data_IF_929434008151
#
_entry.id   IF_929434008151
#
_cell.length_a   1.000
_cell.length_b   1.000
_cell.length_c   1.000
_cell.angle_alpha   90.00
_cell.angle_beta   90.00
_cell.angle_gamma   90.00
#
_symmetry.space_group_name_H-M   'P 1'
#
loop_
_entity.id
_entity.type
_entity.pdbx_description
1 polymer ?
#
# COMPACT_ATOMS: atom_id res chain seq x y z
N UNK A 1 -32.31 7.11 0.88
CA UNK A 1 -33.27 8.83 0.96
C UNK A 1 -32.45 9.34 1.43
N UNK A 2 -31.29 9.62 1.55
CA UNK A 2 -30.12 10.66 1.92
C UNK A 2 -29.62 11.70 0.67
N UNK A 3 -29.52 11.08 0.04
CA UNK A 3 -28.80 12.31 -1.14
C UNK A 3 -30.40 12.69 -1.91
N UNK A 4 -31.64 13.28 -1.40
CA UNK A 4 -32.36 14.29 -1.79
C UNK A 4 -32.32 15.58 -0.84
N UNK A 5 -31.09 15.30 0.38
CA UNK A 5 -31.39 16.24 1.41
C UNK A 5 -30.12 17.15 1.50
N UNK A 6 -28.70 16.65 0.41
CA UNK A 6 -27.54 17.10 0.64
C UNK A 6 -27.68 17.74 -0.35
N UNK A 7 -28.29 17.90 -1.80
CA UNK A 7 -28.48 18.66 -2.95
C UNK A 7 -28.74 19.74 -2.68
N UNK A 8 -29.97 20.25 -1.79
CA UNK A 8 -30.69 21.34 -1.78
C UNK A 8 -29.69 22.21 -0.38
N UNK A 9 -28.94 21.49 0.25
CA UNK A 9 -28.06 22.29 1.74
C UNK A 9 -26.83 22.75 0.72
N UNK A 10 -26.45 21.44 -0.22
CA UNK A 10 -25.09 22.24 -1.18
C UNK A 10 -26.07 23.74 -2.26
N UNK A 11 -26.67 23.81 -2.38
CA UNK A 11 -27.50 24.90 -3.66
C UNK A 11 -27.62 25.93 -2.62
N UNK A 12 -28.24 25.79 -1.22
CA UNK A 12 -28.21 27.00 -0.12
C UNK A 12 -27.12 27.73 -0.10
N UNK A 13 -26.14 26.51 0.10
CA UNK A 13 -24.55 26.60 0.54
C UNK A 13 -23.82 27.80 -0.49
N UNK A 14 -24.25 27.07 -1.72
CA UNK A 14 -23.73 27.59 -2.73
C UNK A 14 -24.34 29.23 -3.95
N UNK A 15 -25.79 29.17 -3.37
CA UNK A 15 -26.68 30.86 -2.92
C UNK A 15 -26.27 31.68 -2.08
N UNK A 16 -26.07 31.36 -1.17
CA UNK A 16 -25.47 31.89 0.07
C UNK A 16 -24.24 32.72 -0.38
N UNK A 17 -22.98 31.62 -0.75
CA UNK A 17 -21.90 32.04 -1.69
C UNK A 17 -21.63 33.40 -2.52
N UNK A 18 -22.77 33.30 -3.43
CA UNK A 18 -23.12 33.84 -4.60
C UNK A 18 -23.13 35.24 -3.83
N UNK A 19 -24.08 35.66 -3.16
CA UNK A 19 -24.53 37.13 -2.44
C UNK A 19 -23.35 37.22 -1.31
N UNK A 20 -22.70 37.32 -0.97
CA UNK A 20 -20.96 36.90 0.37
C UNK A 20 -20.79 38.11 -0.22
N UNK A 21 -20.62 38.52 -1.31
CA UNK A 21 -19.42 39.70 -2.02
C UNK A 21 -19.89 41.48 -1.96
N UNK A 22 -21.07 41.68 -0.97
CA UNK A 22 -21.61 42.44 -0.91
C UNK A 22 -22.52 43.27 0.97
N UNK A 23 -21.64 42.48 1.47
CA UNK A 23 -22.53 42.47 3.00
C UNK A 23 -21.17 42.87 3.64
N UNK A 24 -21.82 43.71 4.89
CA UNK A 24 -21.13 44.18 6.07
C UNK A 24 -20.51 42.92 7.26
N UNK A 25 -19.58 43.51 7.87
CA UNK A 25 -19.04 43.02 8.64
C UNK A 25 -19.45 42.03 9.95
N UNK A 26 -20.94 42.61 10.13
CA UNK A 26 -22.12 41.88 11.57
C UNK A 26 -22.73 41.09 10.31
N UNK A 27 -23.24 41.29 9.43
CA UNK A 27 -24.11 40.13 8.80
C UNK A 27 -23.38 39.03 8.65
N UNK A 28 -21.90 38.72 8.39
CA UNK A 28 -20.65 37.49 8.10
C UNK A 28 -21.18 36.88 9.56
N UNK A 29 -21.12 37.21 10.56
CA UNK A 29 -21.58 36.79 12.25
C UNK A 29 -22.73 36.14 12.40
N UNK A 30 -23.59 36.38 11.89
CA UNK A 30 -24.89 36.00 11.88
C UNK A 30 -24.60 34.56 11.02
N UNK A 31 -24.26 34.96 9.77
CA UNK A 31 -23.96 33.84 8.64
C UNK A 31 -23.21 32.57 9.40
N UNK A 32 -21.74 33.25 10.09
CA UNK A 32 -21.17 32.10 10.10
C UNK A 32 -21.87 31.32 11.42
N UNK A 33 -22.84 32.22 12.27
CA UNK A 33 -23.59 31.27 13.61
C UNK A 33 -24.76 30.25 12.44
N UNK A 34 -25.20 30.72 11.76
CA UNK A 34 -26.44 29.81 10.86
C UNK A 34 -25.93 28.53 10.40
N UNK A 35 -24.55 29.05 9.59
CA UNK A 35 -23.98 27.83 9.00
C UNK A 35 -23.11 26.89 10.18
N UNK A 36 -22.63 27.32 11.63
CA UNK A 36 -22.50 26.49 12.15
C UNK A 36 -23.90 25.63 12.96
N UNK A 37 -24.46 26.61 13.16
CA UNK A 37 -26.10 25.31 13.89
C UNK A 37 -26.48 24.87 12.33
N UNK A 38 -26.11 24.47 11.49
CA UNK A 38 -27.22 23.60 10.58
C UNK A 38 -25.70 22.62 10.65
N UNK A 39 -24.15 22.84 10.65
CA UNK A 39 -23.12 21.54 10.80
C UNK A 39 -23.48 20.71 11.82
N UNK A 40 -24.20 21.63 13.18
CA UNK A 40 -24.35 20.82 14.46
C UNK A 40 -25.88 19.89 14.02
N UNK A 41 -26.77 20.40 13.65
CA UNK A 41 -27.85 19.40 12.86
C UNK A 41 -27.56 18.50 12.18
N UNK A 42 -26.73 18.54 11.52
CA UNK A 42 -25.49 17.22 10.61
C UNK A 42 -25.22 16.09 11.12
N UNK A 43 -24.84 16.89 12.47
CA UNK A 43 -23.98 15.76 12.94
C UNK A 43 -24.57 14.98 13.71
N UNK A 44 -25.96 15.71 14.04
CA UNK A 44 -26.84 14.70 14.99
C UNK A 44 -27.76 13.74 14.08
N UNK A 45 -27.52 13.87 12.66
CA UNK A 45 -27.94 12.85 11.93
C UNK A 45 -26.92 11.90 11.21
N UNK A 46 -26.33 11.43 12.02
CA UNK A 46 -25.39 10.10 12.32
C UNK A 46 -24.48 9.55 10.68
N UNK A 47 -23.94 10.75 10.35
CA UNK A 47 -23.06 10.46 9.40
C UNK A 47 -21.92 11.37 9.22
N UNK A 48 -20.85 10.46 9.89
CA UNK A 48 -19.45 10.48 9.96
C UNK A 48 -19.00 11.53 8.44
N UNK A 49 -19.52 10.92 7.17
CA UNK A 49 -18.64 11.26 5.92
C UNK A 49 -19.45 13.05 5.87
N UNK A 50 -20.62 12.78 6.12
CA UNK A 50 -21.09 14.46 6.24
C UNK A 50 -20.37 15.37 7.33
N UNK A 51 -20.37 14.69 8.28
CA UNK A 51 -19.73 15.70 9.59
C UNK A 51 -17.97 16.28 9.10
N UNK A 52 -17.63 14.88 7.70
CA UNK A 52 -16.07 15.60 7.80
C UNK A 52 -15.78 16.33 6.38
N UNK A 53 -16.95 16.71 5.38
CA UNK A 53 -16.88 17.68 4.27
C UNK A 53 -17.68 18.52 4.88
N UNK A 54 -18.33 18.79 6.27
CA UNK A 54 -18.87 19.91 6.88
C UNK A 54 -17.70 21.53 7.12
N UNK A 55 -16.96 19.85 7.82
CA UNK A 55 -15.65 21.03 8.66
C UNK A 55 -14.93 21.27 8.05
N UNK A 56 -14.38 20.66 7.18
CA UNK A 56 -13.37 21.09 5.87
C UNK A 56 -14.44 22.05 5.15
N UNK A 57 -15.34 22.32 5.06
CA UNK A 57 -16.15 23.61 4.17
C UNK A 57 -15.81 24.49 5.40
N UNK A 58 -15.96 24.67 6.30
CA UNK A 58 -15.97 25.68 7.27
C UNK A 58 -14.69 25.80 7.92
N UNK A 59 -13.68 25.63 7.87
CA UNK A 59 -12.38 25.64 7.25
C UNK A 59 -12.00 26.72 5.87
N UNK A 60 -12.52 25.75 4.80
CA UNK A 60 -12.43 26.75 3.24
C UNK A 60 -13.36 28.13 3.51
N UNK A 61 -14.36 27.98 3.83
CA UNK A 61 -14.94 29.61 4.59
C UNK A 61 -14.20 30.56 5.56
N UNK A 62 -13.87 29.96 6.88
CA UNK A 62 -12.91 30.80 7.41
C UNK A 62 -11.94 31.58 6.60
N UNK A 63 -10.96 30.34 5.94
CA UNK A 63 -9.41 30.98 5.12
C UNK A 63 -10.06 31.67 3.86
N UNK A 64 -11.73 31.71 3.69
CA UNK A 64 -12.04 33.19 2.28
C UNK A 64 -12.60 34.52 3.57
N UNK A 65 -12.64 34.38 4.51
CA UNK A 65 -13.35 35.49 5.13
C UNK A 65 -12.92 36.17 5.92
N UNK A 66 -11.46 35.68 6.55
CA UNK A 66 -9.80 36.06 6.62
C UNK A 66 -9.08 36.86 5.47
N UNK A 67 -9.18 37.06 4.76
CA UNK A 67 -8.51 37.35 3.88
C UNK A 67 -7.28 37.91 4.17
N UNK A 68 -6.82 38.96 5.54
CA UNK A 68 -5.41 39.42 5.69
C UNK A 68 -4.86 38.30 6.92
N UNK A 69 -5.47 37.15 6.89
CA UNK A 69 -4.99 36.02 7.73
C UNK A 69 -5.31 34.61 7.38
N UNK A 70 -5.25 34.91 6.26
CA UNK A 70 -4.68 33.68 5.17
C UNK A 70 -3.62 32.71 5.75
N UNK A 71 -2.77 33.10 5.79
CA UNK A 71 -2.03 32.20 5.61
C UNK A 71 -1.84 31.49 6.65
N UNK A 72 -2.12 31.83 7.83
CA UNK A 72 -2.25 31.78 9.37
C UNK A 72 -3.32 30.39 9.64
N UNK A 73 -4.49 30.48 8.74
CA UNK A 73 -5.59 29.60 9.02
C UNK A 73 -4.94 28.82 8.02
N UNK A 74 -4.43 28.84 6.79
CA UNK A 74 -4.04 27.57 6.07
C UNK A 74 -2.58 26.50 6.88
N UNK A 75 -1.87 27.48 7.05
CA UNK A 75 -1.06 26.87 7.86
C UNK A 75 -1.40 25.76 9.16
N UNK A 76 -2.39 26.53 9.82
CA UNK A 76 -3.43 25.95 11.14
C UNK A 76 -4.21 24.58 10.90
N UNK A 77 -5.08 24.73 9.49
CA UNK A 77 -6.15 23.46 8.66
C UNK A 77 -5.12 22.22 8.31
N UNK A 78 -3.78 22.67 7.98
CA UNK A 78 -2.50 21.66 7.11
C UNK A 78 -2.24 21.03 8.68
N UNK A 79 -1.81 21.57 9.70
CA UNK A 79 -1.51 20.98 11.25
C UNK A 79 -2.60 20.27 11.61
N UNK A 80 -3.67 20.67 11.18
CA UNK A 80 -4.67 20.10 12.10
C UNK A 80 -4.88 18.90 11.02
N UNK A 81 -5.25 18.90 9.82
CA UNK A 81 -5.40 17.64 9.18
C UNK A 81 -4.07 16.66 9.38
N UNK A 82 -2.82 17.30 9.37
CA UNK A 82 -1.82 16.22 9.58
C UNK A 82 -1.62 15.92 11.77
N UNK A 83 -1.87 16.53 12.22
CA UNK A 83 -2.87 15.96 13.58
C UNK A 83 -3.33 14.90 13.53
N UNK A 84 -4.92 14.86 12.40
CA UNK A 84 -5.74 13.90 12.63
C UNK A 84 -5.09 12.53 12.17
N UNK A 85 -4.25 12.72 10.83
CA UNK A 85 -3.81 11.95 10.03
C UNK A 85 -3.00 11.07 11.05
N UNK A 86 -2.02 11.73 12.21
CA UNK A 86 -1.11 11.08 12.90
C UNK A 86 -1.90 10.56 14.53
N UNK A 87 -2.90 10.65 14.76
CA UNK A 87 -3.56 10.00 15.84
C UNK A 87 -4.26 8.87 15.04
N UNK A 88 -4.96 8.80 14.14
CA UNK A 88 -6.03 8.03 13.51
C UNK A 88 -4.43 6.63 13.07
N UNK A 89 -3.35 6.62 12.81
CA UNK A 89 -2.40 6.06 12.55
C UNK A 89 -1.92 5.17 13.87
N UNK A 90 -1.94 6.12 14.88
CA UNK A 90 -1.32 6.00 16.12
C UNK A 90 -2.42 5.09 16.47
N UNK A 91 -4.06 5.29 16.44
CA UNK A 91 -4.74 4.52 17.02
C UNK A 91 -4.85 3.32 16.55
N UNK A 92 -4.73 3.37 15.35
CA UNK A 92 -4.60 1.76 14.54
C UNK A 92 -3.78 1.22 14.78
N UNK A 93 -2.29 2.12 15.13
CA UNK A 93 -1.35 0.47 15.93
C UNK A 93 -1.36 0.63 17.58
N UNK A 94 -1.78 1.46 18.14
CA UNK A 94 -2.03 0.85 19.47
C UNK A 94 -3.36 -0.42 19.25
N UNK A 95 -4.15 -0.06 18.61
CA UNK A 95 -5.40 -0.99 18.37
C UNK A 95 -4.98 -2.62 18.05
N UNK A 96 -3.96 -2.78 17.35
CA UNK A 96 -3.53 -3.81 16.75
C UNK A 96 -2.39 -4.11 17.86
N UNK A 97 -2.01 -3.74 18.51
CA UNK A 97 -1.24 -4.11 19.83
C UNK A 97 -1.90 -4.59 21.08
N UNK A 98 -2.63 -3.67 21.46
CA UNK A 98 -3.62 -4.48 22.45
C UNK A 98 -4.29 -5.54 22.59
N UNK A 99 -5.19 -5.66 21.00
CA UNK A 99 -5.50 -7.01 20.94
C UNK A 99 -4.64 -8.18 20.33
N UNK A 100 -3.60 -7.91 20.13
CA UNK A 100 -2.48 -8.69 19.58
C UNK A 100 -2.30 -8.88 21.27
N UNK A 101 -2.06 -8.59 22.07
CA UNK A 101 -1.93 -9.37 23.64
C UNK A 101 -2.65 -9.90 24.12
N UNK A 102 -3.79 -9.57 23.76
CA UNK A 102 -5.66 -10.56 23.83
C UNK A 102 -5.47 -11.87 23.46
N UNK A 103 -4.70 -11.87 22.05
CA UNK A 103 -4.68 -13.33 21.46
C UNK A 103 -3.19 -13.67 22.29
N UNK A 104 -2.57 -13.50 22.57
CA UNK A 104 -1.16 -14.19 23.62
C UNK A 104 -1.17 -14.58 24.71
N UNK A 105 -2.78 -14.38 25.05
CA UNK A 105 -2.67 -14.55 26.71
C UNK A 105 -3.49 -16.32 26.64
N UNK A 106 -4.17 -15.89 25.38
CA UNK A 106 -5.24 -17.45 24.44
C UNK A 106 -4.20 -18.40 24.30
N UNK A 107 -3.09 -17.74 23.24
CA UNK A 107 -2.43 -18.61 22.99
C UNK A 107 -0.62 -18.63 23.02
N UNK A 108 -0.44 -19.60 23.19
CA UNK A 108 1.31 -19.38 23.57
C UNK A 108 1.75 -19.17 22.27
N UNK A 109 3.03 -18.33 22.09
CA UNK A 109 3.87 -17.53 21.42
C UNK A 109 4.76 -18.02 20.61
N UNK A 110 5.15 -19.39 21.45
CA UNK A 110 5.91 -20.72 20.64
C UNK A 110 5.19 -21.30 19.62
N UNK A 111 4.00 -21.78 19.93
CA UNK A 111 2.89 -22.33 19.20
C UNK A 111 2.98 -21.83 18.05
N UNK A 112 2.43 -20.16 18.22
CA UNK A 112 1.86 -19.57 16.97
C UNK A 112 2.95 -19.60 16.11
N UNK A 113 4.58 -19.32 16.59
CA UNK A 113 6.03 -18.92 15.82
C UNK A 113 6.20 -20.53 15.43
N UNK A 114 6.04 -21.61 15.78
CA UNK A 114 6.46 -22.61 15.21
C UNK A 114 5.55 -23.93 15.02
N UNK A 115 4.00 -23.67 14.81
CA UNK A 115 3.54 -24.75 14.48
C UNK A 115 3.50 -24.38 12.83
N UNK A 116 3.16 -25.52 12.24
CA UNK A 116 3.63 -25.96 10.79
C UNK A 116 2.58 -25.72 9.80
N UNK A 117 1.26 -26.08 10.77
CA UNK A 117 -0.27 -25.86 10.31
C UNK A 117 -0.98 -24.84 10.56
N UNK A 118 -1.68 -23.96 9.70
CA UNK A 118 -2.72 -23.45 10.06
C UNK A 118 -4.13 -23.84 9.50
N UNK A 119 -4.89 -23.87 10.34
CA UNK A 119 -6.30 -24.30 9.68
C UNK A 119 -7.38 -24.73 10.97
N UNK A 120 -8.50 -24.66 11.21
CA UNK A 120 -9.67 -25.23 11.74
C UNK A 120 -9.54 -26.50 12.40
N UNK A 121 -8.22 -27.14 12.40
CA UNK A 121 -7.98 -28.74 13.08
C UNK A 121 -7.67 -28.85 14.33
N UNK A 122 -9.10 -28.56 15.22
CA UNK A 122 -9.35 -28.70 16.32
C UNK A 122 -8.50 -29.30 17.33
N UNK A 123 -7.67 -29.07 18.10
CA UNK A 123 -6.59 -29.06 19.20
C UNK A 123 -8.11 -28.66 20.37
N UNK A 124 -8.38 -30.37 21.05
CA UNK A 124 -9.39 -29.64 22.33
C UNK A 124 -8.63 -29.83 23.11
N UNK A 125 -7.87 -28.36 23.50
CA UNK A 125 -7.39 -28.01 24.87
C UNK A 125 -8.77 -27.59 25.89
N UNK A 126 -9.12 -28.22 26.57
CA UNK A 126 -10.43 -27.52 27.87
C UNK A 126 -11.26 -27.52 27.34
N UNK A 127 -12.21 -28.17 26.19
CA UNK A 127 -13.49 -28.20 25.86
C UNK A 127 -13.61 -26.87 24.80
N UNK A 128 -13.06 -25.98 25.07
CA UNK A 128 -12.76 -25.14 23.34
C UNK A 128 -12.11 -25.68 22.49
N UNK A 129 -12.28 -25.63 21.12
CA UNK A 129 -12.00 -26.21 20.16
C UNK A 129 -11.14 -25.02 19.64
N UNK A 130 -9.72 -24.93 20.10
CA UNK A 130 -8.73 -24.14 19.38
C UNK A 130 -8.06 -24.63 18.16
N UNK A 131 -7.64 -23.92 16.93
CA UNK A 131 -7.36 -24.09 15.96
C UNK A 131 -5.91 -24.24 16.46
N UNK A 132 -5.07 -24.66 15.28
CA UNK A 132 -3.33 -24.35 15.46
C UNK A 132 -2.94 -23.08 14.19
N UNK A 133 -2.74 -22.26 14.91
CA UNK A 133 -2.82 -20.71 14.38
C UNK A 133 -0.77 -20.88 14.19
N UNK A 134 -0.31 -21.50 13.25
CA UNK A 134 1.39 -21.74 12.95
C UNK A 134 1.21 -20.20 12.04
N UNK A 135 2.38 -19.58 12.27
CA UNK A 135 2.44 -18.39 10.92
C UNK A 135 3.42 -18.91 10.13
N UNK A 136 4.07 -20.08 10.26
CA UNK A 136 5.07 -20.86 9.34
C UNK A 136 4.70 -20.73 7.62
N UNK A 137 3.30 -22.03 7.29
CA UNK A 137 2.89 -21.40 6.38
C UNK A 137 2.52 -20.23 5.38
N UNK A 138 2.16 -19.42 6.27
CA UNK A 138 1.85 -18.01 5.49
C UNK A 138 3.16 -16.85 5.65
N UNK A 139 4.43 -17.28 6.23
CA UNK A 139 5.45 -16.25 6.01
C UNK A 139 6.18 -17.23 5.03
N UNK A 140 6.40 -18.32 4.96
CA UNK A 140 6.65 -19.13 3.27
C UNK A 140 5.79 -18.94 2.45
N UNK A 141 4.55 -18.67 2.27
CA UNK A 141 3.98 -18.64 1.14
C UNK A 141 3.70 -16.90 0.84
N UNK A 142 3.91 -15.96 1.21
CA UNK A 142 4.33 -14.55 1.38
C UNK A 142 5.81 -14.47 0.79
N UNK A 143 7.00 -15.02 1.17
CA UNK A 143 8.13 -15.07 0.80
C UNK A 143 8.19 -15.51 -0.25
N UNK A 144 7.41 -16.60 -0.73
CA UNK A 144 7.77 -17.59 -2.07
C UNK A 144 7.36 -16.57 -3.18
N UNK A 145 5.77 -16.14 -2.80
CA UNK A 145 4.88 -15.04 -4.00
C UNK A 145 6.53 -13.73 -4.14
N UNK A 146 6.76 -13.09 -3.34
CA UNK A 146 7.88 -12.36 -3.34
C UNK A 146 9.19 -12.10 -3.32
N UNK A 147 9.54 -13.47 -4.03
CA UNK A 147 10.92 -13.74 -3.88
C UNK A 147 10.15 -14.19 -6.01
N UNK A 148 9.31 -14.49 -6.49
CA UNK A 148 9.09 -14.94 -7.43
C UNK A 148 9.12 -13.34 -8.13
N UNK A 149 8.17 -12.76 -7.55
CA UNK A 149 7.94 -11.40 -8.22
C UNK A 149 9.22 -10.62 -8.56
N UNK A 150 10.11 -10.30 -7.32
CA UNK A 150 11.31 -9.52 -7.24
C UNK A 150 12.29 -10.03 -8.21
N UNK A 151 12.38 -10.89 -8.67
CA UNK A 151 13.06 -12.66 -9.15
C UNK A 151 13.21 -11.78 -10.89
N UNK A 152 12.03 -11.53 -11.22
CA UNK A 152 11.73 -11.17 -12.33
C UNK A 152 11.65 -9.51 -12.42
N UNK A 153 11.30 -8.48 -11.58
CA UNK A 153 10.96 -6.99 -11.91
C UNK A 153 12.25 -6.77 -11.33
N UNK A 154 13.00 -6.98 -10.38
CA UNK A 154 14.70 -6.45 -10.13
C UNK A 154 15.31 -5.97 -11.38
N UNK A 155 15.84 -7.12 -12.11
CA UNK A 155 16.38 -6.88 -13.71
C UNK A 155 15.61 -6.08 -14.50
N UNK A 156 14.48 -6.77 -15.30
CA UNK A 156 13.46 -5.79 -15.70
C UNK A 156 13.45 -4.39 -15.35
N UNK A 157 13.75 -3.98 -14.14
CA UNK A 157 13.41 -2.83 -13.52
C UNK A 157 14.20 -1.72 -14.15
N UNK A 158 15.70 -2.69 -13.41
CA UNK A 158 17.13 -1.54 -13.39
C UNK A 158 17.81 -1.73 -14.96
N UNK A 159 17.05 -2.66 -15.73
CA UNK A 159 18.03 -2.18 -17.30
C UNK A 159 16.90 -1.04 -17.84
N UNK A 160 15.54 -1.11 -17.36
CA UNK A 160 14.62 -0.13 -17.85
C UNK A 160 14.96 1.18 -17.41
N UNK A 161 15.29 1.65 -16.14
CA UNK A 161 15.87 2.53 -15.73
C UNK A 161 17.20 3.31 -16.29
N UNK A 162 17.91 2.23 -16.41
CA UNK A 162 19.20 2.68 -16.95
C UNK A 162 19.07 3.30 -18.42
N UNK A 163 18.05 2.37 -18.85
CA UNK A 163 17.49 2.99 -20.89
C UNK A 163 17.11 3.97 -21.16
N UNK A 164 16.28 4.38 -19.48
CA UNK A 164 15.16 5.81 -19.57
C UNK A 164 16.30 6.56 -19.07
N UNK A 165 17.29 6.47 -18.35
CA UNK A 165 17.87 7.52 -17.56
C UNK A 165 19.20 7.85 -18.23
N UNK A 166 19.65 7.26 -19.53
CA UNK A 166 21.12 7.06 -19.84
C UNK A 166 21.00 7.85 -21.50
N UNK A 167 19.77 6.44 -21.80
CA UNK A 167 19.97 6.50 -23.45
C UNK A 167 18.96 7.19 -24.05
N UNK A 168 17.63 7.12 -23.03
CA UNK A 168 16.15 7.91 -24.31
C UNK A 168 16.22 9.04 -23.77
N UNK A 169 16.28 9.47 -25.69
CA UNK A 169 15.55 11.10 -25.78
C UNK A 169 14.51 11.37 -25.02
N UNK A 170 14.79 12.59 -24.34
CA UNK A 170 13.45 13.47 -23.88
C UNK A 170 11.85 13.17 -23.95
N UNK A 171 11.94 13.10 -25.58
CA UNK A 171 10.18 12.61 -26.08
C UNK A 171 10.27 11.09 -25.51
N UNK A 172 11.03 10.43 -25.50
CA UNK A 172 10.71 8.68 -25.59
C UNK A 172 10.44 8.83 -23.98
N UNK A 173 11.81 9.03 -22.71
CA UNK A 173 11.67 9.29 -21.85
C UNK A 173 10.10 9.85 -20.97
N UNK A 174 9.74 11.02 -21.84
CA UNK A 174 8.09 11.90 -21.31
C UNK A 174 7.05 10.74 -21.57
N UNK A 175 6.77 10.09 -22.71
CA UNK A 175 5.91 8.43 -23.09
C UNK A 175 6.33 7.99 -22.50
N UNK A 176 7.01 7.25 -22.10
CA UNK A 176 7.55 5.86 -21.10
C UNK A 176 7.26 6.31 -19.23
N UNK A 177 7.28 7.95 -19.03
CA UNK A 177 6.92 7.78 -18.15
C UNK A 177 5.97 7.97 -17.83
N UNK A 178 4.99 8.53 -18.67
CA UNK A 178 3.67 9.33 -18.26
C UNK A 178 3.08 7.95 -18.76
N UNK A 179 3.10 6.93 -19.39
CA UNK A 179 2.81 5.36 -19.44
C UNK A 179 2.74 4.67 -18.34
N UNK A 180 3.70 4.65 -17.66
CA UNK A 180 4.40 3.77 -16.28
C UNK A 180 3.08 4.73 -14.87
N UNK A 181 2.98 6.01 -15.39
CA UNK A 181 2.19 6.80 -14.20
C UNK A 181 0.88 6.22 -14.63
N UNK A 182 0.05 6.16 -15.73
CA UNK A 182 -0.86 5.84 -16.00
C UNK A 182 -0.88 4.49 -15.28
N UNK A 183 -0.09 3.00 -16.29
CA UNK A 183 -0.15 1.85 -15.44
C UNK A 183 0.09 2.10 -13.89
N UNK A 184 0.38 2.55 -13.38
CA UNK A 184 0.60 2.82 -11.51
C UNK A 184 -0.89 2.74 -11.00
N UNK A 185 -1.64 3.61 -11.34
CA UNK A 185 -3.14 4.06 -11.26
C UNK A 185 -3.97 3.07 -11.68
N UNK A 186 -3.82 1.74 -12.25
CA UNK A 186 -4.93 0.77 -12.45
C UNK A 186 -5.27 0.35 -10.99
N UNK A 187 -6.04 -0.02 -10.84
CA UNK A 187 -6.41 -0.96 -9.65
C UNK A 187 -5.93 -2.05 -9.43
N UNK A 188 -5.65 -2.58 -8.16
CA UNK A 188 -4.69 -3.80 -8.08
C UNK A 188 -5.82 -4.98 -8.16
N UNK A 189 -6.98 -4.51 -7.96
CA UNK A 189 -8.29 -5.69 -8.28
C UNK A 189 -8.09 -6.44 -9.96
N UNK A 190 -8.19 -5.16 -10.88
CA UNK A 190 -7.65 -5.39 -12.21
C UNK A 190 -6.71 -6.29 -12.54
N UNK A 191 -5.59 -5.99 -11.62
CA UNK A 191 -4.28 -7.15 -12.18
C UNK A 191 -4.70 -7.77 -11.82
N UNK A 192 -5.53 -8.40 -10.37
CA UNK A 192 -5.73 -9.87 -9.50
C UNK A 192 -6.96 -10.54 -11.32
N UNK A 193 -7.70 -9.83 -11.38
CA UNK A 193 -8.64 -10.28 -12.49
C UNK A 193 -7.59 -10.47 -13.54
N UNK A 194 -6.93 -9.85 -13.90
CA UNK A 194 -6.19 -10.37 -15.37
C UNK A 194 -4.81 -11.63 -15.05
N UNK A 195 -5.08 -11.78 -13.52
CA UNK A 195 -4.27 -13.07 -13.37
C UNK A 195 -4.88 -14.41 -13.77
N UNK A 196 -6.10 -13.86 -13.29
CA UNK A 196 -7.13 -15.65 -13.20
C UNK A 196 -7.32 -15.89 -14.46
N UNK A 197 -8.18 -14.55 -15.34
CA UNK A 197 -8.52 -15.24 -16.72
C UNK A 197 -7.40 -15.40 -17.70
N UNK A 198 -6.45 -14.40 -17.91
CA UNK A 198 -5.18 -14.76 -18.97
C UNK A 198 -3.91 -15.07 -18.39
N UNK A 199 -3.60 -15.01 -17.56
CA UNK A 199 -2.14 -14.77 -16.77
C UNK A 199 -2.37 -16.55 -16.59
N UNK A 200 -2.93 -17.02 -15.43
CA UNK A 200 -3.38 -18.18 -14.97
C UNK A 200 -3.58 -19.07 -16.29
N UNK A 201 -4.01 -19.08 -17.32
CA UNK A 201 -4.61 -19.83 -18.64
C UNK A 201 -3.15 -19.77 -19.18
N UNK A 202 -2.89 -18.75 -19.69
CA UNK A 202 -1.49 -19.04 -20.34
C UNK A 202 0.03 -19.62 -19.76
N UNK A 203 -0.08 -18.96 -18.63
CA UNK A 203 1.31 -20.22 -17.58
C UNK A 203 0.96 -22.07 -17.71
N UNK A 204 -0.44 -21.67 -17.72
CA UNK A 204 -0.98 -23.86 -17.46
C UNK A 204 -1.08 -23.84 -19.21
N UNK A 205 -0.91 -23.32 -20.28
CA UNK A 205 -0.43 -24.03 -21.13
C UNK A 205 0.85 -23.65 -21.62
N UNK A 206 1.74 -23.18 -21.34
CA UNK A 206 2.79 -23.15 -21.07
C UNK A 206 3.74 -24.24 -20.42
N UNK A 207 2.82 -24.68 -19.49
CA UNK A 207 3.56 -25.66 -18.43
C UNK A 207 3.03 -27.18 -18.60
N UNK A 208 2.11 -27.22 -19.37
CA UNK A 208 1.38 -28.47 -20.18
C UNK A 208 2.21 -29.09 -21.50
N UNK A 209 3.06 -28.15 -22.18
CA UNK A 209 4.17 -28.10 -23.09
C UNK A 209 5.07 -28.65 -22.28
N UNK A 210 5.81 -28.23 -21.36
CA UNK A 210 6.39 -28.90 -20.84
C UNK A 210 6.37 -30.45 -20.25
N UNK A 211 5.28 -30.52 -19.98
CA UNK A 211 4.55 -31.98 -19.18
C UNK A 211 4.44 -31.66 -17.25
N UNK A 212 4.50 -30.18 -17.49
CA UNK A 212 4.36 -30.00 -15.75
C UNK A 212 2.73 -29.57 -15.31
N UNK A 213 2.45 -30.28 -14.68
CA UNK A 213 1.04 -30.21 -13.58
C UNK A 213 1.02 -28.77 -13.18
N UNK A 214 0.02 -27.56 -13.46
CA UNK A 214 0.29 -26.41 -12.58
C UNK A 214 -1.17 -26.33 -11.96
N UNK A 215 -1.69 -26.10 -11.09
CA UNK A 215 -3.14 -25.05 -10.27
C UNK A 215 -2.99 -24.48 -10.62
N UNK A 216 -4.22 -24.26 -11.65
CA UNK A 216 -4.38 -22.24 -11.70
C UNK A 216 -4.39 -21.64 -11.02
N UNK A 217 -4.49 -21.67 -9.49
CA UNK A 217 -4.25 -21.10 -8.43
C UNK A 217 -3.02 -21.43 -7.92
N UNK A 218 -1.68 -20.85 -8.62
CA UNK A 218 -0.05 -20.68 -8.18
C UNK A 218 0.63 -19.65 -7.50
N UNK A 219 1.37 -19.94 -6.51
CA UNK A 219 2.24 -19.03 -6.43
C UNK A 219 3.15 -18.42 -7.43
N UNK A 220 3.70 -19.11 -8.90
CA UNK A 220 4.18 -18.60 -9.68
C UNK A 220 3.04 -17.44 -10.30
N UNK A 221 2.08 -17.32 -10.94
CA UNK A 221 0.69 -16.99 -10.82
C UNK A 221 1.25 -15.77 -10.77
N UNK A 222 0.51 -15.67 -9.14
CA UNK A 222 0.47 -14.50 -7.99
C UNK A 222 1.81 -13.58 -8.28
N UNK A 223 3.01 -14.28 -8.09
CA UNK A 223 4.02 -13.41 -7.81
C UNK A 223 4.22 -12.71 -9.38
N UNK A 224 4.40 -13.50 -10.52
CA UNK A 224 4.16 -12.81 -11.82
C UNK A 224 2.96 -11.79 -11.84
N UNK A 225 1.98 -12.33 -11.79
CA UNK A 225 1.11 -10.50 -11.63
C UNK A 225 1.83 -9.93 -10.81
N UNK A 226 1.86 -9.51 -9.72
CA UNK A 226 2.19 -8.80 -8.91
C UNK A 226 3.68 -7.93 -9.32
N UNK A 227 4.16 -8.89 -9.83
CA UNK A 227 5.76 -8.58 -10.55
C UNK A 227 5.13 -7.77 -11.88
N UNK A 228 4.21 -7.65 -12.62
CA UNK A 228 3.77 -6.87 -13.63
C UNK A 228 3.61 -5.28 -13.13
N UNK A 229 2.62 -5.50 -12.25
CA UNK A 229 1.97 -4.53 -10.97
C UNK A 229 3.09 -3.37 -10.65
N UNK A 230 4.14 -4.23 -10.27
CA UNK A 230 5.09 -3.38 -9.28
C UNK A 230 5.93 -2.31 -10.02
N UNK A 231 6.31 -3.12 -11.12
CA UNK A 231 7.01 -2.45 -12.06
C UNK A 231 7.27 -1.45 -12.35
N UNK A 232 6.08 -0.51 -13.17
CA UNK A 232 6.20 1.59 -13.00
C UNK A 232 6.44 1.35 -12.01
N UNK A 233 6.69 0.91 -10.78
CA UNK A 233 6.89 1.74 -8.95
C UNK A 233 8.20 1.64 -9.18
N UNK A 234 9.23 0.14 -9.43
CA UNK A 234 10.22 0.20 -9.03
C UNK A 234 11.13 0.84 -9.78
N UNK A 235 10.68 0.93 -11.38
CA UNK A 235 11.62 1.88 -12.49
C UNK A 235 11.70 3.11 -12.24
N UNK A 236 10.50 3.74 -11.62
CA UNK A 236 10.35 5.11 -10.80
C UNK A 236 11.63 5.76 -9.96
N UNK A 237 11.51 4.20 -9.10
CA UNK A 237 12.33 4.57 -8.17
C UNK A 237 13.74 4.42 -8.67
N UNK A 238 14.35 3.18 -9.43
CA UNK A 238 15.89 3.24 -9.85
C UNK A 238 16.15 4.33 -11.38
N UNK A 239 14.84 4.87 -11.68
CA UNK A 239 15.38 6.30 -12.77
C UNK A 239 15.64 7.18 -11.64
N UNK A 240 15.40 6.87 -10.60
CA UNK A 240 15.39 8.52 -9.67
C UNK A 240 16.97 8.07 -8.77
N UNK A 241 17.17 6.84 -8.38
CA UNK A 241 18.10 6.66 -7.84
C UNK A 241 19.56 6.82 -8.88
N UNK A 242 19.20 6.26 -10.39
CA UNK A 242 20.79 6.48 -11.23
C UNK A 242 20.48 8.15 -11.32
N UNK A 243 19.57 9.07 -11.97
CA UNK A 243 19.52 9.96 -11.80
C UNK A 243 20.47 11.41 -10.83
N UNK A 244 20.13 10.65 -9.78
CA UNK A 244 21.07 11.14 -8.47
C UNK A 244 22.17 11.37 -8.26
N UNK A 245 22.97 10.28 -9.25
CA UNK A 245 24.24 10.75 -9.36
C UNK A 245 25.08 12.19 -9.96
N UNK A 246 25.74 13.05 -9.39
CA UNK A 246 26.15 14.40 -10.06
C UNK A 246 27.12 13.83 -11.98
N UNK A 247 26.06 14.67 -12.50
CA UNK A 247 26.75 15.03 -13.57
C UNK A 247 28.34 14.96 -14.18
N UNK A 248 29.02 15.47 -13.04
CA UNK A 248 30.09 15.78 -13.19
C UNK A 248 30.98 14.70 -13.07
N UNK A 249 30.77 14.20 -12.72
CA UNK A 249 31.70 12.49 -11.79
C UNK A 249 31.44 11.61 -13.46
N UNK A 250 30.26 11.65 -13.98
CA UNK A 250 29.99 10.57 -15.42
C UNK A 250 30.69 11.46 -16.26
N UNK A 251 30.98 12.90 -16.69
CA UNK A 251 31.51 13.84 -17.57
C UNK A 251 32.85 13.57 -17.45
N UNK A 252 33.45 13.47 -16.28
CA UNK A 252 34.79 13.16 -15.46
C UNK A 252 35.32 12.15 -16.54
N UNK A 253 34.61 10.92 -16.16
CA UNK A 253 35.34 9.14 -16.46
C UNK A 253 35.15 9.26 -18.11
N UNK A 254 34.26 10.24 -18.47
CA UNK A 254 34.49 9.88 -20.37
C UNK A 254 35.03 10.50 -20.30
N UNK A 255 35.40 12.03 -20.33
CA UNK A 255 36.76 12.92 -20.19
C UNK A 255 38.13 12.39 -20.10
N UNK A 256 38.32 11.11 -19.30
CA UNK A 256 39.17 9.62 -19.29
C UNK A 256 39.35 9.15 -20.77
N UNK A 257 38.36 9.02 -21.64
CA UNK A 257 38.69 8.36 -22.95
C UNK A 257 37.52 6.95 -22.39
N UNK A 258 36.56 7.30 -21.22
CA UNK A 258 35.48 5.64 -21.29
C UNK A 258 33.96 6.40 -21.73
N UNK A 259 33.85 4.97 -22.37
CA UNK A 259 32.60 4.77 -23.37
C UNK A 259 31.59 4.99 -22.51
N UNK A 260 30.07 5.48 -22.76
CA UNK A 260 29.05 5.50 -21.96
C UNK A 260 28.49 4.44 -21.17
N UNK A 261 28.86 3.12 -22.16
CA UNK A 261 28.66 1.93 -21.17
C UNK A 261 29.30 1.60 -19.75
N UNK A 262 30.61 1.64 -20.10
CA UNK A 262 31.33 1.53 -19.28
C UNK A 262 31.59 2.63 -18.49
N UNK A 263 30.90 4.31 -18.40
CA UNK A 263 30.71 4.84 -17.14
C UNK A 263 29.47 4.24 -16.16
N UNK A 264 28.65 3.68 -17.42
CA UNK A 264 27.76 3.31 -16.45
C UNK A 264 27.50 2.11 -15.39
N UNK A 265 28.37 1.37 -15.59
CA UNK A 265 28.95 -0.07 -14.92
C UNK A 265 29.90 0.58 -13.50
N UNK A 266 31.14 1.37 -13.95
CA UNK A 266 31.96 1.75 -12.86
C UNK A 266 32.14 2.72 -12.42
N UNK A 267 30.95 4.16 -12.53
CA UNK A 267 30.93 4.85 -11.67
C UNK A 267 29.28 4.91 -11.53
N UNK A 268 27.92 5.14 -12.65
CA UNK A 268 26.85 5.58 -12.18
C UNK A 268 25.82 4.78 -10.86
N UNK A 269 26.16 2.66 -11.32
CA UNK A 269 25.73 1.96 -10.90
C UNK A 269 26.27 1.88 -9.34
N UNK A 270 27.55 1.90 -8.95
CA UNK A 270 28.46 1.96 -7.72
C UNK A 270 28.16 2.86 -7.62
N UNK A 271 28.17 3.68 -7.57
CA UNK A 271 27.52 5.44 -6.57
C UNK A 271 26.18 5.16 -6.51
N UNK A 272 25.00 4.93 -7.14
CA UNK A 272 23.46 4.84 -6.78
C UNK A 272 23.34 3.65 -6.04
N UNK A 273 24.40 2.70 -6.03
CA UNK A 273 24.01 1.25 -5.19
C UNK A 273 23.12 1.25 -4.19
N UNK A 274 23.50 2.11 -3.33
CA UNK A 274 22.59 2.58 -1.71
C UNK A 274 21.51 2.87 -2.08
N UNK A 275 21.09 3.67 -3.25
CA UNK A 275 19.67 4.55 -3.41
C UNK A 275 18.98 3.08 -4.52
N UNK A 276 19.64 2.53 -4.90
CA UNK A 276 19.64 1.01 -5.57
C UNK A 276 18.31 -0.12 -4.36
N UNK A 277 19.63 -0.07 -4.30
CA UNK A 277 19.27 -0.83 -2.98
C UNK A 277 17.82 -0.89 -2.07
N UNK A 278 18.10 0.68 -1.41
CA UNK A 278 16.70 1.44 -0.84
C UNK A 278 15.94 1.14 -1.91
N UNK A 279 15.58 1.22 -2.82
CA UNK A 279 14.37 0.98 -4.12
C UNK A 279 13.96 -0.14 -3.92
N UNK A 280 14.93 -1.14 -3.99
CA UNK A 280 14.45 -2.48 -3.81
C UNK A 280 14.01 -3.11 -2.44
N UNK A 281 14.32 -2.47 -1.17
CA UNK A 281 13.71 -3.24 -0.21
C UNK A 281 12.67 -2.65 -0.33
N UNK A 282 12.17 -1.40 -0.69
CA UNK A 282 10.79 -0.47 -0.41
C UNK A 282 10.00 -1.29 -1.36
N UNK A 283 10.61 -1.63 -2.58
CA UNK A 283 9.45 -2.39 -3.64
C UNK A 283 9.32 -4.08 -2.73
N UNK A 284 10.25 -4.95 -1.59
CA UNK A 284 10.25 -5.74 -1.58
C UNK A 284 8.56 -5.71 -0.22
N UNK A 285 8.89 -4.41 0.62
CA UNK A 285 7.79 -4.08 1.88
C UNK A 285 6.37 -3.89 1.17
N UNK A 286 6.47 -3.35 -0.31
CA UNK A 286 5.27 -3.48 -1.00
C UNK A 286 4.53 -4.57 -1.24
N UNK A 287 5.50 -5.66 -1.93
CA UNK A 287 4.79 -6.91 -2.11
C UNK A 287 4.24 -7.81 -1.58
N UNK A 288 5.05 -7.38 -0.03
CA UNK A 288 4.74 -8.20 1.32
C UNK A 288 3.09 -7.49 1.55
N UNK A 289 2.70 -6.48 1.49
CA UNK A 289 1.83 -6.01 1.84
C UNK A 289 0.84 -5.75 1.11
N UNK A 290 0.58 -6.80 -0.39
CA UNK A 290 -0.27 -6.76 -1.52
C UNK A 290 -1.05 -7.87 -0.93
N UNK A 291 -2.47 -7.89 -1.36
CA UNK A 291 -4.04 -8.18 -0.77
C UNK A 291 -4.65 -9.05 -1.84
N UNK A 292 -5.16 -7.90 -2.63
CA UNK A 292 -5.87 -8.60 -3.95
C UNK A 292 -5.65 -9.01 -4.30
N UNK A 293 -4.50 -8.90 -5.47
CA UNK A 293 -3.91 -9.77 -6.41
C UNK A 293 -3.32 -11.06 -5.50
N UNK A 294 -2.76 -11.47 -4.71
CA UNK A 294 -2.73 -12.93 -4.55
C UNK A 294 -4.11 -13.41 -3.56
N UNK A 295 -5.53 -12.89 -3.55
CA UNK A 295 -6.58 -13.34 -2.89
C UNK A 295 -7.21 -13.91 -4.42
N UNK A 296 -7.10 -13.26 -5.12
CA UNK A 296 -7.41 -13.82 -6.72
C UNK A 296 -6.48 -14.88 -7.11
N UNK A 297 -5.50 -14.43 -7.02
CA UNK A 297 -4.46 -15.42 -8.03
C UNK A 297 -4.09 -16.99 -7.65
N UNK A 298 -4.20 -16.98 -6.12
CA UNK A 298 -3.65 -17.85 -5.18
C UNK A 298 -4.16 -18.80 -4.48
N UNK A 299 -5.61 -18.33 -3.95
CA UNK A 299 -6.86 -19.23 -3.36
C UNK A 299 -6.08 -18.97 -1.62
N UNK A 300 -6.97 -19.77 -0.90
CA UNK A 300 -7.42 -19.09 0.38
C UNK A 300 -6.29 -20.20 1.10
N UNK A 301 -5.82 -21.48 1.04
CA UNK A 301 -5.29 -22.89 1.30
C UNK A 301 -3.50 -22.65 1.58
N UNK A 302 -3.72 -22.87 3.06
CA UNK A 302 -2.37 -22.27 4.02
C UNK A 302 -1.70 -23.76 3.76
N UNK A 303 -0.93 -24.03 3.11
CA UNK A 303 -0.49 -24.79 3.22
C UNK A 303 1.52 -24.66 2.59
N UNK A 304 1.99 -25.48 3.45
CA UNK A 304 3.40 -25.14 3.80
C UNK A 304 4.34 -25.95 2.75
N UNK A 305 4.33 -25.34 1.68
CA UNK A 305 5.16 -25.25 0.50
C UNK A 305 6.22 -24.52 -0.44
N UNK A 306 7.01 -25.37 -0.76
CA UNK A 306 8.47 -24.50 -1.27
C UNK A 306 7.95 -24.39 -2.73
N UNK A 307 6.95 -25.23 -3.50
CA UNK A 307 6.63 -25.41 -4.70
C UNK A 307 6.06 -23.75 -5.34
N UNK A 308 6.60 -23.66 -6.31
CA UNK A 308 5.56 -22.37 -6.95
C UNK A 308 4.36 -22.79 -7.99
N UNK A 309 4.38 -23.81 -8.12
CA UNK A 309 3.10 -24.57 -8.82
C UNK A 309 2.35 -24.74 -8.07
N UNK A 310 2.25 -24.88 -6.57
CA UNK A 310 1.01 -25.46 -5.66
C UNK A 310 0.57 -24.00 -5.07
N UNK A 311 -0.64 -23.90 -5.15
CA UNK A 311 -1.32 -23.13 -4.17
C UNK A 311 -1.03 -23.00 -2.56
N UNK A 312 -0.98 -21.55 -2.62
CA UNK A 312 -0.30 -20.96 -0.97
C UNK A 312 -1.45 -19.94 -0.89
N UNK A 313 -1.22 -19.39 0.67
CA UNK A 313 -1.72 -17.92 0.99
C UNK A 313 -0.52 -17.21 1.61
N UNK A 314 -0.76 -15.95 1.70
CA UNK A 314 -0.23 -14.87 2.17
C UNK A 314 -0.77 -14.36 3.67
N UNK A 315 0.28 -13.93 4.55
CA UNK A 315 -0.73 -13.57 5.69
C UNK A 315 -1.29 -12.28 5.66
N UNK A 316 -1.23 -11.21 4.43
CA UNK A 316 -2.16 -10.13 4.19
C UNK A 316 -3.63 -11.08 3.56
N UNK A 317 -3.50 -12.08 3.10
CA UNK A 317 -4.86 -12.32 2.40
C UNK A 317 -5.71 -13.18 3.92
N UNK A 318 -4.99 -13.95 4.58
CA UNK A 318 -5.59 -14.69 6.04
C UNK A 318 -5.83 -13.37 6.99
N UNK A 319 -5.28 -12.50 6.90
CA UNK A 319 -6.36 -11.20 7.65
C UNK A 319 -7.60 -10.70 7.12
N UNK A 320 -7.07 -10.64 5.28
CA UNK A 320 -8.29 -9.65 5.13
C UNK A 320 -9.47 -10.91 5.35
N UNK A 321 -9.31 -12.16 4.97
CA UNK A 321 -10.62 -13.96 5.33
C UNK A 321 -10.70 -13.82 6.67
N UNK A 322 -9.85 -13.82 7.67
CA UNK A 322 -10.40 -13.50 8.97
C UNK A 322 -11.26 -12.37 9.06
N UNK A 323 -11.35 -11.18 8.83
CA UNK A 323 -11.24 -9.66 9.29
C UNK A 323 -13.01 -10.08 8.33
N UNK A 324 -13.05 -10.26 7.08
CA UNK A 324 -14.54 -10.37 6.11
C UNK A 324 -15.18 -11.35 6.50
N UNK A 325 -16.41 -11.22 7.40
CA UNK A 325 -17.53 -12.29 8.04
C UNK A 325 -18.22 -11.78 9.29
N UNK A 326 -19.29 -12.42 9.58
CA UNK A 326 -20.09 -11.70 11.04
C UNK A 326 -19.24 -12.55 12.04
N UNK A 327 -18.15 -11.96 12.02
CA UNK A 327 -17.31 -12.68 13.24
C UNK A 327 -17.60 -12.00 14.61
N UNK A 328 -17.85 -12.44 15.52
CA UNK A 328 -17.53 -11.82 17.46
C UNK A 328 -16.48 -11.34 17.19
N UNK A 329 -15.70 -9.89 17.74
CA UNK A 329 -14.61 -9.32 17.77
C UNK A 329 -13.96 -9.61 18.89
N UNK A 330 -14.02 -10.57 19.74
CA UNK A 330 -13.44 -11.40 20.99
C UNK A 330 -13.05 -12.95 20.72
N UNK A 331 -13.69 -13.26 19.15
CA UNK A 331 -13.21 -14.58 18.76
C UNK A 331 -11.85 -14.86 18.31
N UNK A 332 -11.45 -15.70 19.02
CA UNK A 332 -10.00 -16.61 18.67
C UNK A 332 -9.52 -16.26 17.42
N UNK A 333 -9.98 -16.21 16.60
CA UNK A 333 -9.91 -16.17 14.89
C UNK A 333 -9.90 -14.80 14.90
N UNK A 334 -10.54 -13.60 14.86
CA UNK A 334 -10.17 -12.18 14.91
C UNK A 334 -8.99 -11.43 15.67
N UNK A 335 -9.27 -12.34 16.84
CA UNK A 335 -7.77 -12.05 17.83
C UNK A 335 -6.50 -12.37 17.33
N UNK A 336 -6.69 -13.66 16.04
CA UNK A 336 -5.80 -13.62 15.18
C UNK A 336 -5.29 -13.09 14.22
N UNK A 337 -6.22 -12.32 13.50
CA UNK A 337 -5.85 -11.58 12.36
C UNK A 337 -5.11 -10.20 12.60
N UNK A 338 -5.06 -9.71 13.89
CA UNK A 338 -4.28 -8.89 14.95
C UNK A 338 -3.31 -9.00 15.33
N UNK A 339 -2.82 -9.91 15.80
CA UNK A 339 -1.41 -10.90 15.70
C UNK A 339 -1.00 -11.05 14.49
N UNK A 340 -1.41 -11.60 13.33
CA UNK A 340 -0.70 -11.66 12.02
C UNK A 340 -0.11 -10.21 11.82
N UNK A 341 -1.09 -9.39 11.74
CA UNK A 341 -1.21 -7.84 11.75
C UNK A 341 0.28 -7.13 12.31
N UNK A 342 0.21 -7.80 13.38
CA UNK A 342 1.63 -7.16 14.39
C UNK A 342 2.27 -8.18 13.85
N UNK A 343 2.55 -9.19 13.33
CA UNK A 343 3.95 -9.51 12.63
C UNK A 343 3.97 -8.40 11.47
N UNK A 344 3.10 -8.59 10.54
CA UNK A 344 3.27 -7.74 9.29
C UNK A 344 3.72 -6.54 9.42
N UNK A 345 3.38 -6.02 10.44
CA UNK A 345 4.15 -4.25 10.65
C UNK A 345 5.29 -4.45 11.32
N UNK A 346 5.57 -5.00 11.75
CA UNK A 346 7.30 -5.81 12.67
C UNK A 346 8.11 -5.80 11.07
N UNK A 347 7.41 -6.77 10.44
CA UNK A 347 8.45 -7.21 9.41
C UNK A 347 8.76 -5.47 8.55
N UNK A 348 7.68 -5.49 8.00
CA UNK A 348 7.42 -4.08 6.96
C UNK A 348 8.14 -3.09 7.60
N UNK A 349 8.24 -2.96 8.79
CA UNK A 349 8.84 -1.34 9.63
C UNK A 349 10.47 -1.68 9.62
N UNK A 350 10.93 -3.24 10.35
CA UNK A 350 12.46 -3.72 9.42
C UNK A 350 12.85 -3.70 8.59
N UNK A 351 12.03 -3.93 6.98
CA UNK A 351 12.86 -3.48 6.02
C UNK A 351 12.70 -2.05 5.77
N UNK A 352 11.49 -1.03 6.35
CA UNK A 352 11.82 0.31 5.73
C UNK A 352 12.86 0.59 6.69
N UNK A 353 12.92 0.55 7.78
CA UNK A 353 14.02 1.15 8.73
C UNK A 353 15.16 0.53 8.30
N UNK A 354 16.23 -0.69 7.26
CA UNK A 354 16.55 -1.62 7.18
C UNK A 354 17.47 -0.64 5.64
N UNK A 355 15.88 0.09 4.72
CA UNK A 355 16.47 0.58 3.66
C UNK A 355 16.61 2.12 3.57
N UNK A 356 16.30 2.72 5.14
CA UNK A 356 16.53 4.04 5.62
C UNK A 356 17.89 4.17 5.90
N UNK A 357 18.32 2.77 6.61
CA UNK A 357 19.62 2.60 7.16
C UNK A 357 20.56 2.22 5.77
N UNK A 358 20.27 1.57 5.32
CA UNK A 358 21.24 1.33 3.84
C UNK A 358 21.45 2.92 3.12
N UNK A 359 20.41 3.61 2.89
CA UNK A 359 20.39 4.83 2.12
C UNK A 359 21.43 6.05 2.81
N UNK A 360 20.90 5.94 4.54
CA UNK A 360 21.66 7.12 5.21
C UNK A 360 23.31 7.23 5.45
N UNK A 361 24.16 5.49 4.58
CA UNK A 361 25.15 5.18 5.12
C UNK A 361 26.33 5.93 4.10
N UNK A 362 25.72 6.57 3.07
CA UNK A 362 26.58 7.37 2.01
C UNK A 362 25.93 8.67 2.35
#
# INVERSE_FOLDING_TARGET
MNSVIVIPVLLILLFCFSRFQEVNKVKSYLYLSCVWMLTWLLVFYNNCFVTFISIALLFFMLAFIFKNKRNKIIKLSLFVALAISFFITLFIMLSIFIQSISFFNKVAISEFLFCLKWGHNVVTINEEKIGCFGIAPLLVGTLLITIIAMLVVVPLGLFSAIYISEYASEKVRYIVNTTLQVLSAIPTVVYGYFAVVFLSVFIKQVANFFGLSIHSESALVAGLSIGIMILPFIISLLEDAIRSVPKSLRYGFMALGATPAETIWHITIPYAMPTILSAILLSISRVIGETMIVLMAVGINANLTFNPLNSVTTITVQIATLLTGDQDFNSVQTLAAYALSLVLFIITWLLNAFALFVMKRN
#
